data_IF_902217119936
#
_entry.id   IF_902217119936
#
_cell.length_a   1.000
_cell.length_b   1.000
_cell.length_c   1.000
_cell.angle_alpha   90.00
_cell.angle_beta   90.00
_cell.angle_gamma   90.00
#
_symmetry.space_group_name_H-M   'P 1'
#
loop_
_entity.id
_entity.type
_entity.pdbx_description
1 polymer ?
#
# COMPACT_ATOMS: atom_id res chain seq x y z
N UNK A 1 -32.31 -12.85 -22.34
CA UNK A 1 -32.03 -11.73 -22.93
C UNK A 1 -30.58 -12.26 -22.48
N UNK A 2 -29.32 -12.13 -23.12
CA UNK A 2 -27.96 -12.35 -22.79
C UNK A 2 -27.23 -11.72 -21.65
N UNK A 3 -27.29 -11.92 -20.30
CA UNK A 3 -26.41 -10.81 -19.61
C UNK A 3 -25.08 -10.53 -20.37
N UNK A 4 -25.61 -8.95 -20.05
CA UNK A 4 -24.05 -8.29 -20.60
C UNK A 4 -23.28 -8.42 -19.83
N UNK A 5 -21.55 -9.34 -20.01
CA UNK A 5 -20.29 -9.69 -18.76
C UNK A 5 -19.96 -8.37 -19.24
N UNK A 6 -20.73 -7.12 -18.02
CA UNK A 6 -19.25 -6.51 -17.57
C UNK A 6 -18.28 -7.27 -17.78
N UNK A 7 -17.43 -6.07 -18.99
CA UNK A 7 -16.22 -6.46 -19.26
C UNK A 7 -14.89 -5.50 -18.26
N UNK A 8 -14.60 -6.11 -17.58
CA UNK A 8 -14.30 -5.73 -16.28
C UNK A 8 -12.46 -5.20 -16.84
N UNK A 9 -12.51 -3.83 -16.93
CA UNK A 9 -10.80 -3.32 -17.72
C UNK A 9 -9.83 -4.61 -16.76
N UNK A 10 -8.44 -4.31 -17.70
CA UNK A 10 -7.84 -5.33 -17.50
C UNK A 10 -6.95 -4.32 -16.33
N UNK A 11 -6.48 -5.20 -15.36
CA UNK A 11 -5.84 -4.38 -13.92
C UNK A 11 -4.19 -4.63 -14.13
N UNK A 12 -3.67 -3.27 -14.41
CA UNK A 12 -1.98 -3.42 -14.64
C UNK A 12 -1.42 -2.66 -13.56
N UNK A 13 -0.81 -2.97 -12.78
CA UNK A 13 0.38 -2.83 -11.55
C UNK A 13 1.39 -2.44 -11.95
N UNK A 14 2.13 -1.48 -12.31
CA UNK A 14 3.29 -0.79 -11.82
C UNK A 14 3.95 -0.49 -10.81
N UNK A 15 5.09 -1.03 -10.11
CA UNK A 15 5.71 -0.45 -8.93
C UNK A 15 6.56 0.61 -9.65
N UNK A 16 6.53 2.10 -9.33
CA UNK A 16 7.42 2.93 -9.95
C UNK A 16 9.02 2.51 -9.32
N UNK A 17 8.54 2.11 -8.34
CA UNK A 17 10.48 1.88 -8.01
C UNK A 17 11.38 0.46 -8.71
N UNK A 18 10.09 -0.27 -9.10
CA UNK A 18 11.02 -0.91 -9.90
C UNK A 18 11.20 -0.69 -11.50
N UNK A 19 10.14 0.30 -12.00
CA UNK A 19 9.94 -0.15 -13.28
C UNK A 19 10.97 1.78 -13.21
N UNK A 20 11.70 2.48 -12.29
CA UNK A 20 12.32 3.53 -12.16
C UNK A 20 14.08 2.76 -12.41
N UNK A 21 14.06 1.54 -11.47
CA UNK A 21 15.43 0.87 -11.61
C UNK A 21 15.68 -0.14 -12.55
N UNK A 22 14.63 -0.56 -13.40
CA UNK A 22 14.69 -1.36 -14.52
C UNK A 22 15.11 0.02 -15.99
N UNK A 23 14.68 1.23 -16.07
CA UNK A 23 14.64 1.92 -16.32
C UNK A 23 15.95 2.86 -16.28
N UNK A 24 16.91 2.88 -15.22
CA UNK A 24 18.17 3.01 -15.07
C UNK A 24 19.08 2.41 -16.02
N UNK A 25 19.00 1.39 -15.53
CA UNK A 25 19.22 -0.24 -15.71
C UNK A 25 19.41 -0.77 -17.47
N UNK A 26 18.61 0.62 -18.09
CA UNK A 26 18.20 0.02 -19.37
C UNK A 26 18.06 -0.99 -20.08
N UNK A 27 16.86 -1.82 -18.85
CA UNK A 27 16.24 -3.00 -19.17
C UNK A 27 14.83 -2.62 -19.83
N UNK A 28 14.09 -1.20 -19.79
CA UNK A 28 13.24 -0.89 -20.94
C UNK A 28 13.57 0.27 -20.83
N UNK A 29 13.00 1.19 -22.18
CA UNK A 29 13.08 2.42 -22.14
C UNK A 29 11.40 3.05 -21.69
N UNK A 30 10.52 2.29 -21.94
CA UNK A 30 9.34 2.98 -21.88
C UNK A 30 8.13 2.31 -21.16
N UNK A 31 7.16 2.66 -21.13
CA UNK A 31 6.15 1.63 -19.62
C UNK A 31 5.75 0.14 -20.57
N UNK A 32 5.74 -0.03 -22.09
CA UNK A 32 4.91 -0.86 -22.76
C UNK A 32 5.99 -1.73 -22.72
N UNK A 33 7.27 -1.34 -23.02
CA UNK A 33 8.09 -2.39 -22.83
C UNK A 33 8.47 -2.98 -21.49
N UNK A 34 8.26 -2.47 -20.42
CA UNK A 34 8.64 -2.19 -19.14
C UNK A 34 7.75 -4.24 -18.98
N UNK A 35 6.16 -3.99 -19.18
CA UNK A 35 5.18 -5.24 -19.50
C UNK A 35 5.91 -6.15 -19.77
N UNK A 36 6.80 -6.30 -20.92
CA UNK A 36 6.99 -7.20 -21.20
C UNK A 36 8.71 -7.96 -20.89
N UNK A 37 9.61 -6.78 -20.39
CA UNK A 37 10.92 -7.04 -20.29
C UNK A 37 11.45 -6.81 -18.65
N UNK A 38 10.51 -6.51 -18.09
CA UNK A 38 10.53 -6.25 -16.85
C UNK A 38 10.00 -7.06 -15.97
N UNK A 39 9.53 -6.89 -14.63
CA UNK A 39 9.63 -8.61 -13.50
C UNK A 39 8.26 -8.62 -13.45
N UNK A 40 7.57 -7.67 -13.90
CA UNK A 40 6.09 -8.21 -14.52
C UNK A 40 5.70 -8.70 -16.06
N UNK A 41 5.84 -10.07 -16.04
CA UNK A 41 5.50 -11.01 -17.03
C UNK A 41 4.59 -10.31 -17.59
N UNK A 42 3.97 -9.92 -18.47
CA UNK A 42 2.04 -9.67 -18.80
C UNK A 42 1.95 -11.15 -20.25
N UNK A 43 1.62 -11.73 -19.51
CA UNK A 43 1.55 -13.10 -20.78
C UNK A 43 0.49 -12.84 -22.00
N UNK A 44 0.03 -11.47 -21.86
CA UNK A 44 -0.47 -10.84 -23.35
C UNK A 44 0.87 -10.47 -24.33
N UNK A 45 0.57 -10.84 -25.76
CA UNK A 45 1.30 -10.31 -26.64
C UNK A 45 1.44 -8.77 -27.12
N UNK A 46 2.59 -7.82 -26.86
CA UNK A 46 2.59 -6.58 -26.90
C UNK A 46 0.93 -5.85 -27.78
N UNK A 47 1.12 -6.51 -28.81
CA UNK A 47 0.21 -5.70 -29.83
C UNK A 47 -1.96 -6.14 -29.11
N UNK A 48 -1.97 -7.02 -28.83
CA UNK A 48 -2.77 -7.19 -27.60
C UNK A 48 -2.86 -6.34 -26.79
N UNK A 49 -1.90 -6.05 -25.96
CA UNK A 49 -1.57 -5.12 -24.80
C UNK A 49 -2.25 -3.76 -25.53
N UNK A 50 -1.56 -3.15 -26.34
CA UNK A 50 -1.94 -2.26 -26.60
C UNK A 50 -3.45 -1.61 -27.87
N UNK A 51 -3.75 -2.94 -28.28
CA UNK A 51 -5.02 -2.66 -28.85
C UNK A 51 -6.28 -2.60 -27.55
N UNK A 52 -5.70 -3.25 -26.21
CA UNK A 52 -6.72 -3.13 -24.99
C UNK A 52 -6.47 -1.60 -24.43
N UNK A 53 -5.37 -1.13 -24.35
CA UNK A 53 -5.05 0.23 -23.67
C UNK A 53 -5.79 1.11 -24.95
N UNK A 54 -5.46 1.41 -26.35
CA UNK A 54 -6.33 2.10 -27.35
C UNK A 54 -7.93 2.26 -26.66
N UNK A 55 -8.45 1.16 -26.75
CA UNK A 55 -9.98 0.85 -26.34
C UNK A 55 -10.11 1.14 -25.31
N UNK A 56 -9.33 1.12 -24.05
CA UNK A 56 -9.35 1.91 -22.48
C UNK A 56 -9.81 0.62 -21.92
N UNK A 57 -9.88 -0.77 -22.24
CA UNK A 57 -9.82 -1.58 -21.55
C UNK A 57 -9.00 -2.45 -20.51
N UNK A 58 -8.40 -1.18 -20.15
CA UNK A 58 -7.18 -1.46 -19.03
C UNK A 58 -7.66 -0.70 -18.19
N UNK A 59 -7.34 -1.03 -16.52
CA UNK A 59 -6.82 0.44 -15.76
C UNK A 59 -5.73 -0.04 -15.22
N UNK A 60 -4.71 1.21 -15.46
CA UNK A 60 -3.02 0.95 -14.83
C UNK A 60 -3.15 2.01 -13.71
N UNK A 61 -2.42 0.97 -12.89
CA UNK A 61 -2.35 1.21 -11.51
C UNK A 61 -0.58 1.62 -11.40
N UNK A 62 -0.16 3.29 -10.97
CA UNK A 62 0.87 3.25 -11.22
C UNK A 62 1.51 3.77 -9.32
N UNK A 63 2.28 2.83 -9.14
CA UNK A 63 1.98 2.81 -7.24
C UNK A 63 3.64 3.23 -7.15
N UNK A 64 3.42 4.27 -5.61
CA UNK A 64 4.51 4.77 -5.47
C UNK A 64 5.41 5.76 -6.25
N UNK A 65 5.10 6.90 -6.58
CA UNK A 65 5.57 7.98 -6.83
C UNK A 65 7.20 8.66 -6.01
N UNK A 66 6.44 8.61 -5.20
CA UNK A 66 7.84 9.28 -4.05
C UNK A 66 8.65 8.31 -3.38
N UNK A 67 8.56 6.65 -3.52
CA UNK A 67 9.75 5.73 -3.76
C UNK A 67 10.88 6.31 -4.83
N UNK A 68 10.29 6.20 -5.59
CA UNK A 68 11.79 6.81 -7.06
C UNK A 68 12.71 8.24 -6.09
N UNK A 69 13.54 7.54 -5.13
CA UNK A 69 14.17 9.26 -4.62
C UNK A 69 15.18 10.12 -5.27
N UNK A 70 15.46 9.13 -6.30
CA UNK A 70 16.50 10.46 -7.74
C UNK A 70 15.44 11.16 -8.14
N UNK A 71 16.09 12.55 -8.22
CA UNK A 71 14.44 13.44 -8.62
C UNK A 71 14.46 13.38 -10.31
N UNK A 72 15.68 13.08 -10.91
CA UNK A 72 15.79 13.09 -12.13
C UNK A 72 15.19 12.51 -12.91
N UNK A 73 15.35 11.21 -12.51
CA UNK A 73 14.81 10.15 -12.54
C UNK A 73 13.04 9.90 -12.15
N UNK A 74 13.11 10.53 -11.33
CA UNK A 74 11.37 10.86 -10.77
C UNK A 74 11.07 11.70 -12.07
N UNK A 75 11.55 12.84 -12.42
CA UNK A 75 11.10 13.58 -13.42
C UNK A 75 11.08 12.85 -15.05
N UNK A 76 11.85 12.10 -15.34
CA UNK A 76 11.64 11.26 -16.39
C UNK A 76 10.43 10.14 -15.97
N UNK A 77 10.04 9.45 -15.12
CA UNK A 77 9.04 9.05 -14.89
C UNK A 77 7.78 9.55 -14.61
N UNK A 78 7.71 10.55 -14.45
CA UNK A 78 6.47 11.55 -14.85
C UNK A 78 6.09 11.77 -15.91
N UNK A 79 7.31 12.22 -16.44
CA UNK A 79 7.02 12.38 -18.46
C UNK A 79 6.84 10.94 -19.16
N UNK A 80 7.36 10.30 -18.66
CA UNK A 80 6.52 8.66 -19.32
C UNK A 80 5.22 8.66 -18.77
N UNK A 81 4.69 8.98 -17.59
CA UNK A 81 3.33 8.87 -17.13
C UNK A 81 2.43 9.65 -18.55
N UNK A 82 3.14 10.90 -18.31
CA UNK A 82 2.28 12.03 -19.23
C UNK A 82 2.24 11.26 -20.58
N UNK A 83 3.25 11.02 -21.06
CA UNK A 83 3.24 10.15 -22.79
C UNK A 83 2.26 9.33 -22.76
N UNK A 84 2.34 8.45 -21.55
CA UNK A 84 1.49 7.30 -21.87
C UNK A 84 -0.22 7.79 -21.55
N UNK A 85 -0.17 8.71 -20.94
CA UNK A 85 -1.82 8.81 -20.80
C UNK A 85 -2.12 9.76 -21.86
N UNK A 86 -1.19 10.23 -22.33
CA UNK A 86 -1.74 11.17 -24.13
C UNK A 86 -1.83 9.96 -24.98
N UNK A 87 -0.91 8.86 -24.96
CA UNK A 87 -1.14 8.02 -25.96
C UNK A 87 -2.23 7.28 -26.21
N UNK A 88 -2.98 6.64 -24.74
CA UNK A 88 -3.97 6.10 -24.22
C UNK A 88 -5.05 6.87 -23.63
N UNK A 89 -5.52 7.33 -24.16
CA UNK A 89 -6.53 8.96 -23.35
C UNK A 89 -7.90 8.32 -22.79
N UNK A 90 -8.12 6.95 -22.82
CA UNK A 90 -9.52 6.03 -22.75
C UNK A 90 -8.85 5.20 -21.55
N UNK A 91 -7.64 5.38 -21.38
CA UNK A 91 -7.40 4.51 -20.27
C UNK A 91 -7.43 4.80 -18.64
N UNK A 92 -8.36 4.61 -17.74
CA UNK A 92 -8.50 5.16 -16.35
C UNK A 92 -6.84 4.44 -15.96
N UNK A 93 -6.28 5.62 -15.33
CA UNK A 93 -4.88 5.70 -14.77
C UNK A 93 -5.16 6.19 -13.48
N UNK A 94 -4.28 5.54 -12.24
CA UNK A 94 -4.22 6.03 -10.93
C UNK A 94 -3.06 6.41 -10.49
N UNK A 95 -2.16 6.99 -10.38
CA UNK A 95 -0.92 7.42 -9.93
C UNK A 95 -1.09 7.50 -8.53
N UNK A 96 -0.40 6.40 -7.53
CA UNK A 96 -0.24 7.01 -5.71
C UNK A 96 0.64 7.48 -5.26
N UNK A 97 1.19 8.61 -4.42
CA UNK A 97 2.18 9.12 -3.50
C UNK A 97 1.43 9.64 -2.17
N UNK A 98 2.81 9.15 -1.64
CA UNK A 98 2.80 10.34 -0.34
C UNK A 98 2.40 11.74 -0.75
N UNK A 99 2.07 12.09 0.42
CA UNK A 99 1.98 14.01 0.28
C UNK A 99 3.32 14.39 0.40
N UNK A 100 4.12 13.46 1.57
CA UNK A 100 5.43 14.17 1.35
C UNK A 100 6.31 14.52 0.65
N UNK A 101 6.81 15.60 -0.18
CA UNK A 101 7.38 15.74 -0.96
C UNK A 101 6.83 15.56 -2.55
N UNK A 102 5.32 15.09 -2.38
CA UNK A 102 4.76 15.52 -3.57
C UNK A 102 4.58 16.52 -4.14
N UNK A 103 4.95 16.94 -5.63
CA UNK A 103 4.97 17.97 -6.40
C UNK A 103 3.24 18.19 -7.16
N UNK A 104 1.86 18.33 -6.76
CA UNK A 104 0.90 18.36 -7.19
C UNK A 104 1.10 18.93 -8.63
N UNK A 105 1.48 20.13 -9.22
CA UNK A 105 1.84 20.72 -10.08
C UNK A 105 2.39 19.65 -11.49
N UNK A 106 3.32 18.72 -11.05
CA UNK A 106 3.79 17.53 -12.02
C UNK A 106 2.76 17.08 -13.06
N UNK A 107 1.70 16.58 -12.54
CA UNK A 107 0.69 16.04 -12.79
C UNK A 107 -0.29 16.61 -13.46
N UNK A 108 -0.88 17.81 -13.01
CA UNK A 108 -2.04 18.67 -13.01
C UNK A 108 -2.15 19.12 -14.59
N UNK A 109 -1.18 19.22 -15.31
CA UNK A 109 -0.73 19.72 -16.74
C UNK A 109 -1.11 18.57 -17.35
N UNK A 110 -1.43 17.46 -16.91
CA UNK A 110 -1.53 16.26 -17.50
C UNK A 110 -2.88 16.00 -17.43
N UNK A 111 -3.83 16.46 -16.99
CA UNK A 111 -5.41 16.65 -16.85
C UNK A 111 -5.63 15.31 -15.49
N UNK A 112 -4.83 15.50 -14.94
CA UNK A 112 -4.41 14.23 -13.47
C UNK A 112 -5.48 14.92 -12.38
N UNK A 113 -6.92 14.58 -11.70
CA UNK A 113 -7.54 14.71 -10.64
C UNK A 113 -6.47 14.90 -9.26
N UNK A 114 -6.60 15.32 -8.69
CA UNK A 114 -5.99 14.92 -7.32
C UNK A 114 -6.67 14.55 -6.02
N UNK A 115 -6.73 13.60 -5.50
CA UNK A 115 -7.63 13.04 -4.44
C UNK A 115 -6.62 12.91 -2.76
N UNK A 116 -7.21 13.40 -1.40
CA UNK A 116 -6.56 12.88 -0.43
C UNK A 116 -6.59 12.48 0.53
N UNK A 117 -6.71 10.78 0.54
CA UNK A 117 -7.11 9.62 1.33
C UNK A 117 -6.76 10.71 2.81
N UNK A 118 -8.37 10.67 3.24
CA UNK A 118 -8.69 11.13 5.05
C UNK A 118 -8.07 10.03 5.64
N UNK A 119 -8.01 10.08 7.02
CA UNK A 119 -8.30 9.53 8.20
C UNK A 119 -9.80 9.33 8.48
N UNK A 120 -10.04 7.94 9.12
CA UNK A 120 -10.88 7.49 9.23
C UNK A 120 -11.58 8.32 10.19
N UNK A 121 -13.36 8.48 9.93
CA UNK A 121 -14.05 8.94 10.82
C UNK A 121 -14.58 8.11 11.87
N UNK A 122 -15.08 8.42 12.97
CA UNK A 122 -15.80 8.34 14.04
C UNK A 122 -16.70 6.77 13.31
N UNK A 123 -17.56 6.72 12.37
CA UNK A 123 -18.24 5.88 12.20
C UNK A 123 -17.63 4.67 11.29
N UNK A 124 -16.26 5.23 10.88
CA UNK A 124 -15.38 4.08 10.05
C UNK A 124 -14.64 3.62 10.67
N UNK A 125 -14.12 3.78 11.75
CA UNK A 125 -13.58 3.31 13.01
C UNK A 125 -14.64 2.42 13.59
N UNK A 126 -15.68 2.65 14.02
CA UNK A 126 -16.74 1.84 14.69
C UNK A 126 -16.94 0.58 14.02
N UNK A 127 -17.52 0.94 12.77
CA UNK A 127 -17.50 -0.39 11.72
C UNK A 127 -16.05 -0.87 11.35
N UNK A 128 -14.94 -0.75 11.05
CA UNK A 128 -14.09 -1.22 11.62
C UNK A 128 -13.86 -1.87 12.21
N UNK A 129 -13.56 -1.75 13.60
CA UNK A 129 -13.58 -2.45 15.03
C UNK A 129 -14.84 -3.68 15.14
N UNK A 130 -15.87 -3.34 14.84
CA UNK A 130 -16.53 -4.31 14.45
C UNK A 130 -16.37 -5.20 13.46
N UNK A 131 -16.15 -5.29 12.51
CA UNK A 131 -15.83 -6.35 11.41
C UNK A 131 -14.83 -6.66 11.69
N UNK A 132 -13.65 -6.18 12.20
CA UNK A 132 -12.27 -6.90 12.33
C UNK A 132 -12.49 -7.70 13.59
N UNK A 133 -13.62 -7.70 14.70
CA UNK A 133 -13.36 -8.48 15.63
C UNK A 133 -14.57 -9.98 15.32
N UNK A 134 -15.55 -9.14 14.57
CA UNK A 134 -16.36 -10.58 13.69
C UNK A 134 -15.43 -11.79 12.83
N UNK A 135 -14.45 -11.46 12.45
CA UNK A 135 -13.54 -12.22 11.66
C UNK A 135 -12.12 -12.43 12.29
N UNK A 136 -11.97 -12.56 13.37
CA UNK A 136 -10.50 -12.57 14.14
C UNK A 136 -11.06 -13.18 15.70
N UNK A 137 -12.35 -13.26 15.77
CA UNK A 137 -12.66 -14.17 17.20
C UNK A 137 -13.99 -15.05 16.70
N UNK A 138 -13.63 -16.41 16.99
CA UNK A 138 -14.89 -17.32 16.70
C UNK A 138 -15.51 -17.72 18.13
N UNK A 139 -15.00 -17.44 19.47
CA UNK A 139 -16.06 -16.98 20.04
C UNK A 139 -17.00 -15.89 20.80
N UNK A 140 -17.59 -15.88 21.32
CA UNK A 140 -18.73 -14.79 21.02
C UNK A 140 -18.37 -13.77 22.29
N UNK A 141 -18.07 -14.50 23.44
CA UNK A 141 -18.17 -14.13 24.44
C UNK A 141 -16.39 -13.01 24.68
N UNK A 142 -15.78 -13.57 24.22
CA UNK A 142 -14.18 -12.99 23.60
C UNK A 142 -14.25 -11.78 22.72
N UNK A 143 -15.00 -11.79 21.70
CA UNK A 143 -15.35 -10.83 20.69
C UNK A 143 -16.02 -9.57 21.66
N UNK A 144 -17.00 -10.30 21.88
CA UNK A 144 -17.57 -8.56 22.58
C UNK A 144 -16.93 -8.07 23.83
N UNK A 145 -16.43 -8.73 24.69
CA UNK A 145 -15.29 -8.24 25.74
C UNK A 145 -14.00 -7.59 25.21
N UNK A 146 -13.15 -7.77 24.00
CA UNK A 146 -12.35 -7.14 23.51
C UNK A 146 -12.93 -6.50 22.54
N UNK A 147 -13.78 -6.70 21.47
CA UNK A 147 -14.55 -5.32 21.19
C UNK A 147 -14.46 -4.10 22.30
N UNK A 148 -15.47 -4.74 23.15
CA UNK A 148 -15.75 -3.71 24.29
C UNK A 148 -14.36 -2.75 24.70
N UNK A 149 -13.20 -3.12 25.02
CA UNK A 149 -12.23 -2.99 25.48
C UNK A 149 -11.68 -2.08 24.65
N UNK A 150 -11.31 -2.15 23.38
CA UNK A 150 -11.08 -1.33 21.97
C UNK A 150 -11.82 -0.28 22.17
N UNK A 151 -12.87 -0.24 22.03
CA UNK A 151 -13.68 1.09 21.84
C UNK A 151 -13.88 1.79 22.97
N UNK A 152 -13.76 1.23 24.18
CA UNK A 152 -13.61 2.11 25.81
C UNK A 152 -12.06 2.36 25.35
N UNK A 153 -11.32 2.02 25.18
CA UNK A 153 -9.79 2.90 25.13
C UNK A 153 -9.41 3.91 23.85
N UNK A 154 -10.13 3.98 22.69
CA UNK A 154 -10.32 4.86 22.31
C UNK A 154 -11.46 6.10 22.92
N UNK A 155 -12.15 5.69 23.48
CA UNK A 155 -13.14 7.10 23.76
C UNK A 155 -12.63 7.20 25.21
N UNK A 156 -12.10 6.89 26.15
CA UNK A 156 -11.12 7.36 27.50
C UNK A 156 -10.21 7.90 26.88
N UNK A 157 -8.90 7.82 25.49
CA UNK A 157 -7.83 8.57 26.01
C UNK A 157 -7.77 8.94 24.68
N UNK A 158 -7.64 10.68 24.78
CA UNK A 158 -7.21 11.68 23.76
C UNK A 158 -6.40 11.26 22.73
N UNK A 159 -4.91 10.61 23.16
CA UNK A 159 -4.40 10.32 22.19
C UNK A 159 -4.31 8.75 21.39
N UNK A 160 -5.05 8.30 21.53
CA UNK A 160 -5.56 6.82 21.35
C UNK A 160 -6.41 7.22 20.10
N UNK A 161 -7.52 7.59 20.75
CA UNK A 161 -8.56 8.30 19.51
C UNK A 161 -7.78 9.23 18.24
N UNK A 162 -7.09 10.31 18.31
CA UNK A 162 -6.32 11.06 17.40
C UNK A 162 -5.48 9.49 16.27
N UNK A 163 -4.91 8.98 16.99
CA UNK A 163 -4.34 7.37 16.55
C UNK A 163 -5.13 6.99 15.73
N UNK A 164 -6.52 6.55 16.29
CA UNK A 164 -7.61 5.65 15.72
C UNK A 164 -7.59 6.25 14.25
N UNK A 165 -7.46 7.42 13.66
CA UNK A 165 -8.00 7.49 12.51
C UNK A 165 -6.93 7.33 11.05
N UNK A 166 -6.31 6.52 12.04
CA UNK A 166 -4.70 6.20 10.68
C UNK A 166 -5.39 4.91 10.77
N UNK A 167 -5.53 4.22 9.58
CA UNK A 167 -6.14 2.47 9.54
C UNK A 167 -4.83 1.69 9.93
N UNK A 168 -3.77 1.87 9.57
CA UNK A 168 -2.51 1.00 9.90
C UNK A 168 -1.92 0.90 11.25
N UNK A 169 -2.27 2.42 11.87
CA UNK A 169 -2.52 2.30 14.04
C UNK A 169 -3.84 1.99 14.28
N UNK A 170 -4.68 1.44 13.97
CA UNK A 170 -5.96 1.09 14.21
C UNK A 170 -6.27 -0.30 14.06
N UNK A 171 -5.28 -0.96 12.96
CA UNK A 171 -5.12 -2.03 12.67
C UNK A 171 -4.12 -2.83 13.52
N UNK A 172 -2.68 -1.77 14.37
CA UNK A 172 -1.94 -2.48 15.06
C UNK A 172 -2.90 -2.28 16.43
N UNK A 173 -3.58 -1.43 17.07
CA UNK A 173 -4.44 -1.52 18.06
C UNK A 173 -5.29 -2.45 18.13
N UNK A 174 -6.01 -3.26 17.25
CA UNK A 174 -6.74 -4.05 17.35
C UNK A 174 -5.99 -5.43 17.20
N UNK A 175 -4.76 -5.73 16.55
CA UNK A 175 -3.76 -6.88 16.92
C UNK A 175 -3.47 -6.91 18.62
N UNK A 176 -3.03 -5.60 18.52
CA UNK A 176 -2.49 -5.69 20.18
C UNK A 176 -3.61 -6.44 21.73
N UNK A 177 -4.93 -5.58 21.01
CA UNK A 177 -5.77 -5.97 22.35
C UNK A 177 -6.50 -7.21 22.06
N UNK A 178 -6.05 -8.25 21.23
CA UNK A 178 -6.00 -9.37 21.79
C UNK A 178 -5.46 -10.56 22.59
N UNK A 179 -4.36 -9.68 23.19
CA UNK A 179 -3.82 -10.20 23.93
C UNK A 179 -3.53 -9.42 25.55
N UNK A 180 -3.57 -8.06 25.06
CA UNK A 180 -3.09 -7.23 26.23
C UNK A 180 -3.89 -5.90 26.11
N UNK A 181 -4.00 -5.00 27.55
CA UNK A 181 -4.75 -3.87 27.33
C UNK A 181 -3.93 -2.59 26.32
N UNK A 182 -4.61 -1.74 25.84
CA UNK A 182 -3.67 -0.41 24.83
C UNK A 182 -3.19 0.13 26.04
N UNK A 183 -1.87 0.94 25.80
CA UNK A 183 -1.17 1.57 26.65
C UNK A 183 -1.87 3.18 26.50
N UNK A 184 -1.81 3.67 27.70
CA UNK A 184 -2.83 5.12 27.44
C UNK A 184 -1.54 6.19 26.68
N UNK A 185 -0.09 6.13 26.64
CA UNK A 185 0.65 6.76 26.45
C UNK A 185 1.03 6.08 24.86
N UNK A 186 1.01 7.62 23.94
CA UNK A 186 0.90 7.73 22.78
C UNK A 186 2.67 6.39 22.68
N UNK A 187 3.81 7.34 22.63
CA UNK A 187 5.04 6.55 22.84
C UNK A 187 5.11 5.17 23.13
N UNK A 188 4.37 4.69 23.90
CA UNK A 188 4.39 2.89 24.51
C UNK A 188 3.70 2.41 23.41
N UNK A 189 2.47 3.09 22.81
CA UNK A 189 1.65 2.36 21.87
C UNK A 189 2.22 1.83 20.40
N UNK A 190 3.65 3.22 20.14
CA UNK A 190 4.10 3.07 18.70
C UNK A 190 5.20 2.15 19.55
N UNK A 191 5.40 2.06 20.53
CA UNK A 191 6.74 0.73 21.04
C UNK A 191 6.02 -0.51 20.42
N UNK A 192 4.65 -0.62 21.21
CA UNK A 192 4.21 -1.76 21.10
C UNK A 192 3.75 -2.22 19.37
N UNK A 193 3.58 -1.30 18.74
CA UNK A 193 2.75 -1.18 17.34
C UNK A 193 4.01 -1.76 16.75
N UNK A 194 5.28 -1.25 16.86
CA UNK A 194 6.57 -1.53 16.54
C UNK A 194 7.08 -3.30 16.76
N UNK A 195 6.85 -3.16 18.16
CA UNK A 195 7.21 -4.60 18.21
C UNK A 195 6.32 -6.07 17.49
N UNK A 196 4.61 -5.69 17.12
CA UNK A 196 4.44 -6.12 16.46
C UNK A 196 4.66 -6.15 14.75
N UNK A 197 5.14 -5.31 14.35
CA UNK A 197 5.25 -5.10 12.95
C UNK A 197 7.16 -5.77 12.64
N UNK A 198 7.67 -6.27 13.48
CA UNK A 198 9.04 -6.27 13.62
C UNK A 198 9.00 -8.02 13.93
N UNK A 199 7.68 -8.13 14.76
CA UNK A 199 7.55 -9.64 15.02
C UNK A 199 6.73 -10.35 13.52
N UNK A 200 5.98 -9.57 13.14
CA UNK A 200 5.34 -10.28 11.75
C UNK A 200 6.57 -10.27 10.68
N UNK A 201 7.34 -9.48 10.48
CA UNK A 201 7.94 -8.94 9.07
C UNK A 201 9.24 -10.64 9.45
N UNK A 202 9.65 -10.59 10.66
CA UNK A 202 10.42 -12.16 11.08
C UNK A 202 9.50 -13.29 10.74
N UNK A 203 8.27 -13.27 11.18
CA UNK A 203 7.58 -14.41 10.37
C UNK A 203 7.80 -14.72 8.66
N UNK A 204 7.15 -13.44 7.75
CA UNK A 204 6.95 -13.30 6.62
C UNK A 204 8.55 -13.82 6.09
N UNK A 205 9.74 -13.77 6.56
CA UNK A 205 11.20 -14.00 6.44
C UNK A 205 11.44 -14.92 6.86
N UNK A 206 10.96 -15.62 7.29
CA UNK A 206 11.45 -17.36 8.10
C UNK A 206 10.58 -18.07 6.81
N UNK A 207 9.37 -17.65 6.24
CA UNK A 207 8.91 -18.55 5.30
C UNK A 207 9.25 -18.24 4.17
N UNK A 208 10.40 -17.64 3.23
CA UNK A 208 10.94 -17.85 2.12
C UNK A 208 11.37 -16.65 1.22
N UNK A 209 10.93 -15.58 1.68
CA UNK A 209 10.76 -14.10 0.44
C UNK A 209 11.57 -12.99 0.79
N UNK A 210 12.67 -13.68 1.88
CA UNK A 210 14.64 -13.40 2.28
C UNK A 210 15.30 -13.84 1.14
N UNK A 211 15.98 -13.06 1.09
CA UNK A 211 17.31 -13.83 0.40
C UNK A 211 18.71 -14.72 1.83
N UNK A 212 18.74 -16.08 1.67
CA UNK A 212 19.83 -16.23 2.76
C UNK A 212 20.79 -15.46 3.16
N UNK A 213 21.50 -14.77 2.54
CA UNK A 213 22.49 -14.56 3.21
C UNK A 213 21.97 -13.00 3.65
N UNK A 214 20.80 -12.17 4.35
CA UNK A 214 20.27 -11.30 4.75
C UNK A 214 19.50 -12.18 5.87
N UNK A 215 19.00 -13.21 6.25
CA UNK A 215 18.15 -14.18 6.96
C UNK A 215 19.48 -13.93 8.01
N UNK A 216 20.75 -14.46 7.30
CA UNK A 216 21.87 -14.98 8.52
C UNK A 216 22.18 -13.28 9.14
N UNK A 217 21.92 -12.67 8.55
CA UNK A 217 22.39 -10.78 9.55
C UNK A 217 21.30 -10.76 10.45
N UNK A 218 19.82 -11.10 9.90
CA UNK A 218 18.62 -10.57 10.43
C UNK A 218 18.76 -11.51 11.67
N UNK A 219 19.02 -13.08 11.84
CA UNK A 219 19.16 -13.54 12.79
C UNK A 219 19.75 -13.39 14.16
N UNK A 220 20.95 -12.86 13.67
CA UNK A 220 21.48 -12.13 14.84
C UNK A 220 20.85 -11.06 15.72
N UNK A 221 20.50 -10.47 15.45
CA UNK A 221 20.23 -8.65 15.79
C UNK A 221 18.95 -9.23 16.80
N UNK A 222 19.31 -8.58 18.30
CA UNK A 222 18.48 -8.92 18.97
C UNK A 222 17.41 -7.89 18.95
N UNK A 223 15.91 -7.87 19.20
CA UNK A 223 14.84 -6.93 19.02
C UNK A 223 15.25 -5.57 19.79
N UNK A 224 16.40 -5.06 20.45
CA UNK A 224 16.79 -4.20 20.70
C UNK A 224 17.45 -3.48 20.05
N UNK A 225 18.29 -4.10 19.27
CA UNK A 225 19.15 -3.79 18.03
C UNK A 225 18.78 -2.98 16.77
N UNK A 226 17.37 -3.68 16.61
CA UNK A 226 15.97 -3.33 15.72
C UNK A 226 15.46 -2.80 15.63
N UNK A 227 15.37 -2.01 16.80
CA UNK A 227 14.96 -0.52 16.81
C UNK A 227 15.70 0.32 17.01
N UNK A 228 17.32 0.28 17.23
CA UNK A 228 17.93 1.37 16.86
C UNK A 228 18.69 1.79 15.30
N UNK A 229 17.84 0.99 14.20
CA UNK A 229 18.03 0.90 13.32
C UNK A 229 17.11 1.51 11.55
#
# INVERSE_FOLDING_TARGET
EPSQRVLLPLPLLIELRIYARDKDEKKCQNILEFFHQGNLICHLNQLALDDKLKKGQALVLFDGLDEVFNPQLRQEIVTDIKRFSIQYPQVQIIVTSRWLGYKAEELNHAGFEHFMIQDLDKDQIEDFIKRWHDLAFENRDDKTQKQERLQKAIKESKAIRELAGNPLLLTMMAILNRTQELPRDRSKLYEKASEVLLHQWDFETKEGLIDPELKKYLYNIDLRDKRDI
#
